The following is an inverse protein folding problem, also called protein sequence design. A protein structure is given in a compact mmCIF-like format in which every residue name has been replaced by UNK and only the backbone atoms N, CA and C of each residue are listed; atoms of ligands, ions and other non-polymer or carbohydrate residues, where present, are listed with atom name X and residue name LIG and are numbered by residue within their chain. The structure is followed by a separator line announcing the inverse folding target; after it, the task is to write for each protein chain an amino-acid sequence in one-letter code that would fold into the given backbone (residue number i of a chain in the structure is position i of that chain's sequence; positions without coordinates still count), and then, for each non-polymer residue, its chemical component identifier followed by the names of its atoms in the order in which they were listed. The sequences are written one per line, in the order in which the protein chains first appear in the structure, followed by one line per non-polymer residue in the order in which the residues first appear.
data_IF_854157464605
#
_entry.id   IF_854157464605
#
_cell.length_a   1.000
_cell.length_b   1.000
_cell.length_c   1.000
_cell.angle_alpha   90.00
_cell.angle_beta   90.00
_cell.angle_gamma   90.00
#
_symmetry.space_group_name_H-M   'P 1'
#
loop_
_entity.id
_entity.type
_entity.pdbx_description
1 polymer ?
#
# COMPACT_ATOMS: atom_id res chain seq x y z
N UNK A 1 4.62 -9.49 -12.35
CA UNK A 1 5.27 -7.83 -12.22
C UNK A 1 6.16 -6.75 -13.09
N UNK A 2 5.76 -5.73 -12.97
CA UNK A 2 6.31 -4.83 -13.86
C UNK A 2 7.18 -4.21 -13.69
N UNK A 3 7.96 -3.73 -14.48
CA UNK A 3 9.99 -3.03 -14.72
C UNK A 3 9.70 -2.08 -13.82
N UNK A 4 9.03 -1.08 -13.62
CA UNK A 4 9.07 -0.12 -12.74
C UNK A 4 9.23 -0.63 -11.30
N UNK A 5 8.21 -1.13 -10.73
CA UNK A 5 7.94 -1.78 -9.31
C UNK A 5 9.67 -2.88 -8.92
N UNK A 6 10.21 -3.63 -9.67
CA UNK A 6 11.64 -4.35 -9.90
C UNK A 6 12.43 -3.52 -10.10
N UNK A 7 12.67 -2.14 -10.21
CA UNK A 7 13.48 -1.67 -10.81
C UNK A 7 13.43 -0.86 -8.67
N UNK A 8 12.62 -0.22 -8.83
CA UNK A 8 11.96 0.50 -7.15
C UNK A 8 12.52 -1.04 -6.39
N UNK A 9 12.26 -1.82 -6.14
CA UNK A 9 12.50 -2.91 -5.53
C UNK A 9 14.03 -3.18 -5.03
N UNK A 10 14.92 -3.76 -6.40
CA UNK A 10 16.02 -3.43 -6.43
C UNK A 10 17.02 -2.34 -5.78
N UNK A 11 16.45 -0.97 -6.29
CA UNK A 11 16.97 0.17 -5.31
C UNK A 11 17.00 0.22 -3.88
N UNK A 12 15.26 -0.61 -3.74
CA UNK A 12 16.02 -0.49 -2.05
C UNK A 12 16.81 -1.67 -1.40
N UNK A 13 16.87 -2.85 -2.12
CA UNK A 13 17.67 -3.78 -1.97
C UNK A 13 18.52 -3.29 -1.67
N UNK A 14 19.38 -2.52 -2.75
CA UNK A 14 20.75 -2.14 -2.69
C UNK A 14 21.13 -0.55 -1.60
N UNK A 15 20.16 0.20 -1.50
CA UNK A 15 19.90 1.54 -0.71
C UNK A 15 20.13 1.55 0.29
N UNK A 16 18.62 0.53 0.80
CA UNK A 16 17.56 0.84 1.54
C UNK A 16 16.76 1.98 1.73
N UNK A 17 16.54 2.45 0.73
CA UNK A 17 16.19 3.99 0.43
C UNK A 17 14.62 3.44 -0.72
N UNK A 18 13.86 3.94 -1.24
CA UNK A 18 13.04 4.04 -1.96
C UNK A 18 13.05 4.83 -3.16
N UNK A 19 12.84 4.54 -4.26
CA UNK A 19 12.86 5.41 -5.18
C UNK A 19 12.39 6.21 -5.78
N UNK A 20 12.63 7.52 -5.76
CA UNK A 20 11.65 9.07 -5.98
C UNK A 20 10.87 8.37 -7.24
N UNK A 21 9.58 8.40 -7.14
CA UNK A 21 8.82 8.48 -7.86
C UNK A 21 8.14 9.70 -8.11
N UNK A 22 7.48 9.91 -9.45
CA UNK A 22 5.76 11.16 -9.18
C UNK A 22 4.72 10.86 -8.28
N UNK A 23 4.54 12.02 -7.84
CA UNK A 23 2.96 11.64 -6.92
C UNK A 23 2.10 11.44 -7.14
N UNK A 24 1.34 11.18 -8.67
CA UNK A 24 0.85 10.70 -9.43
C UNK A 24 1.24 9.22 -9.34
N UNK A 25 1.99 8.96 -9.25
CA UNK A 25 2.55 7.06 -9.75
C UNK A 25 2.82 6.76 -8.41
N UNK A 26 2.73 7.49 -7.13
CA UNK A 26 3.30 6.94 -5.92
C UNK A 26 2.10 5.30 -5.63
N UNK A 27 0.77 6.09 -5.21
CA UNK A 27 0.04 4.59 -5.09
C UNK A 27 0.30 3.53 -6.23
N UNK A 28 0.49 3.40 -7.18
CA UNK A 28 0.70 2.00 -7.81
C UNK A 28 1.84 1.96 -7.42
N UNK A 29 2.65 2.35 -7.17
CA UNK A 29 4.31 1.69 -7.08
C UNK A 29 4.20 1.16 -6.20
N UNK A 30 3.66 1.80 -4.69
CA UNK A 30 3.40 1.34 -3.10
C UNK A 30 2.29 0.33 -3.51
N UNK A 31 1.33 0.05 -4.02
CA UNK A 31 0.58 -1.42 -4.39
C UNK A 31 1.37 -2.66 -5.02
N UNK A 32 2.36 -1.91 -5.82
CA UNK A 32 3.33 -2.58 -6.45
C UNK A 32 4.09 -3.72 -5.64
N UNK A 33 5.33 -2.52 -5.22
CA UNK A 33 5.97 -3.18 -4.09
C UNK A 33 5.45 -3.78 -2.61
N UNK A 34 4.28 -3.22 -2.05
CA UNK A 34 3.98 -4.13 -1.32
C UNK A 34 3.04 -5.60 -1.82
N UNK A 35 3.12 -5.70 -2.49
CA UNK A 35 2.98 -7.36 -3.87
C UNK A 35 4.33 -7.77 -3.60
N UNK A 36 5.35 -7.53 -4.24
CA UNK A 36 6.59 -8.08 -4.53
C UNK A 36 7.15 -7.61 -3.58
N UNK A 37 7.52 -7.13 -1.83
CA UNK A 37 7.94 -7.20 -0.76
C UNK A 37 7.26 -8.30 0.16
N UNK A 38 5.92 -8.61 -0.26
CA UNK A 38 5.48 -9.86 0.59
C UNK A 38 5.86 -10.73 -0.60
N UNK A 39 5.87 -11.03 -1.91
CA UNK A 39 6.85 -12.28 -2.71
C UNK A 39 7.92 -12.46 -2.21
N UNK A 40 8.91 -11.63 -1.86
CA UNK A 40 10.31 -11.78 -1.84
C UNK A 40 10.65 -11.64 0.27
N UNK A 41 9.46 -11.30 0.94
CA UNK A 41 9.66 -11.75 2.48
C UNK A 41 10.32 -10.50 3.12
N UNK A 42 9.99 -9.33 2.53
CA UNK A 42 10.79 -8.77 2.80
C UNK A 42 9.77 -7.64 3.43
N UNK A 43 9.73 -7.93 5.14
CA UNK A 43 8.99 -7.36 6.12
C UNK A 43 9.02 -5.77 6.22
N UNK A 44 9.99 -5.18 6.02
CA UNK A 44 9.97 -4.02 6.54
C UNK A 44 9.71 -3.00 5.49
N UNK A 45 9.87 -3.69 4.07
CA UNK A 45 9.59 -2.90 3.09
C UNK A 45 8.05 -2.78 2.79
N UNK A 46 7.28 -3.86 3.09
CA UNK A 46 6.23 -4.09 3.17
C UNK A 46 5.27 -3.23 3.96
N UNK A 47 5.75 -2.79 5.43
CA UNK A 47 5.50 -1.98 5.87
C UNK A 47 5.56 -0.83 5.40
N UNK A 48 6.61 -0.42 4.77
CA UNK A 48 6.71 1.32 4.70
C UNK A 48 5.71 1.35 3.34
N UNK A 49 5.62 0.69 2.44
CA UNK A 49 4.28 0.41 1.56
C UNK A 49 3.06 0.42 2.47
N UNK A 50 2.75 -0.38 3.13
CA UNK A 50 1.72 0.25 4.05
C UNK A 50 1.46 0.79 4.55
N UNK A 51 2.11 1.34 5.43
CA UNK A 51 2.09 3.16 5.92
C UNK A 51 1.96 4.36 4.89
N UNK A 52 2.35 4.07 3.92
CA UNK A 52 2.23 5.18 2.94
C UNK A 52 0.73 5.16 2.27
N UNK A 53 0.65 3.49 2.30
CA UNK A 53 -0.84 3.42 1.43
C UNK A 53 -2.06 4.00 2.03
N UNK A 54 -1.74 3.93 3.54
CA UNK A 54 -2.41 4.27 4.76
C UNK A 54 -2.94 5.70 4.10
N UNK A 55 -1.84 6.59 4.31
CA UNK A 55 -1.42 7.94 4.16
C UNK A 55 -2.11 8.50 3.26
N UNK A 56 -2.39 7.38 2.15
CA UNK A 56 -3.42 7.72 0.99
C UNK A 56 -4.85 7.83 0.58
N UNK A 57 -5.39 6.14 1.86
CA UNK A 57 -6.65 6.92 1.70
C UNK A 57 -7.67 7.67 2.35
N UNK A 58 -7.92 8.44 1.20
CA UNK A 58 -8.60 9.40 1.34
C UNK A 58 -10.38 9.32 1.14
N UNK A 59 -10.48 8.36 0.09
CA UNK A 59 -12.16 7.98 -0.41
C UNK A 59 -12.30 6.56 -0.40
N UNK A 60 -13.73 6.28 -0.03
CA UNK A 60 -14.11 5.11 0.35
C UNK A 60 -13.62 4.29 -0.85
N UNK A 61 -13.96 4.51 -2.38
CA UNK A 61 -13.37 3.53 -3.31
C UNK A 61 -11.70 3.13 -3.15
N UNK A 62 -10.62 4.32 -3.03
CA UNK A 62 -9.44 4.03 -2.43
C UNK A 62 -9.58 2.92 -1.70
N UNK A 63 -10.15 3.44 -0.04
CA UNK A 63 -10.39 2.71 0.65
C UNK A 63 -10.65 0.98 0.57
N UNK A 64 -11.67 0.91 -0.28
CA UNK A 64 -12.07 -0.80 -0.78
C UNK A 64 -10.83 -1.38 -1.67
N UNK A 65 -10.58 -0.37 -2.40
CA UNK A 65 -9.54 -1.19 -3.33
C UNK A 65 -8.20 -1.77 -2.65
N UNK A 66 -7.88 -0.84 -1.70
CA UNK A 66 -6.49 -0.85 -1.10
C UNK A 66 -6.77 -1.67 0.09
N UNK A 67 -8.25 -2.39 0.20
CA UNK A 67 -8.57 -3.38 1.46
C UNK A 67 -8.54 -5.17 0.97
N UNK A 68 -8.57 -4.72 -0.47
CA UNK A 68 -8.39 -5.97 -1.16
C UNK A 68 -7.14 -6.50 -1.61
N UNK A 69 -6.75 -5.22 -1.84
CA UNK A 69 -5.14 -5.80 -1.73
C UNK A 69 -4.18 -6.61 -0.72
N UNK A 70 -4.45 -5.55 1.16
CA UNK A 70 -4.03 -5.78 2.10
C UNK A 70 -4.53 -7.43 2.52
N UNK A 71 -5.89 -7.77 1.92
CA UNK A 71 -6.26 -8.93 2.09
C UNK A 71 -5.77 -10.09 1.50
N UNK A 72 -5.37 -9.63 0.27
CA UNK A 72 -4.77 -11.23 -0.83
C UNK A 72 -2.78 -11.07 -0.33
N UNK A 73 -2.50 -9.90 0.26
CA UNK A 73 -1.10 -9.76 0.38
C UNK A 73 -0.53 -9.72 1.69
N UNK A 74 -2.15 -10.45 2.76
CA UNK A 74 -1.76 -10.15 4.23
C UNK A 74 -1.31 -9.36 5.46
N UNK A 75 -1.51 -8.13 4.94
CA UNK A 75 -1.18 -7.09 5.64
C UNK A 75 -2.03 -6.65 6.46
N UNK A 76 -2.19 -7.04 7.40
CA UNK A 76 -3.12 -6.78 8.88
C UNK A 76 -3.04 -5.49 9.37
N UNK A 77 -1.88 -4.63 9.09
CA UNK A 77 -1.72 -3.42 9.51
C UNK A 77 -2.72 -2.11 8.33
N UNK A 78 -2.43 -2.80 6.96
CA UNK A 78 -3.45 -2.04 5.86
C UNK A 78 -4.83 -2.37 6.08
N UNK A 79 -5.47 -3.96 6.57
CA UNK A 79 -6.05 -4.06 6.38
C UNK A 79 -7.41 -3.27 7.49
N UNK A 80 -6.77 -3.44 8.69
CA UNK A 80 -7.48 -2.67 10.05
C UNK A 80 -7.65 -1.62 9.67
N UNK A 81 -6.46 -0.40 8.92
CA UNK A 81 -6.32 1.19 8.82
C UNK A 81 -7.84 1.43 7.52
N UNK A 82 -7.80 0.35 6.50
CA UNK A 82 -8.88 0.61 5.70
C UNK A 82 -10.40 0.25 6.25
N UNK A 83 -10.60 -1.04 6.94
CA UNK A 83 -11.66 -1.17 7.97
C UNK A 83 -12.45 0.27 8.74
N UNK A 84 -10.97 0.68 9.67
CA UNK A 84 -11.56 1.79 10.10
C UNK A 84 -12.19 3.00 9.42
N UNK A 85 -11.39 3.47 8.67
CA UNK A 85 -11.92 4.73 7.61
C UNK A 85 -12.81 4.25 6.93
N UNK A 86 -12.95 3.20 6.63
CA UNK A 86 -14.42 2.74 5.27
C UNK A 86 -16.22 2.56 6.95
N UNK A 87 -15.90 2.01 7.98
CA UNK A 87 -16.62 2.26 9.28
C UNK A 87 -16.81 3.68 9.93
N UNK A 88 -15.80 4.43 9.56
CA UNK A 88 -15.60 5.59 9.79
C UNK A 88 -16.92 7.21 8.85
N UNK A 89 -16.47 6.41 7.90
CA UNK A 89 -17.17 6.98 6.57
C UNK A 89 -18.38 6.26 6.69
N UNK A 90 -18.75 5.62 6.52
CA UNK A 90 -20.09 4.89 6.92
C UNK A 90 -21.22 5.52 8.15
N UNK A 91 -20.35 5.68 9.33
CA UNK A 91 -20.90 6.03 10.45
C UNK A 91 -21.47 7.51 10.14
N UNK A 92 -21.02 8.18 9.58
CA UNK A 92 -20.95 9.63 8.68
C UNK A 92 -22.27 10.17 7.89
N UNK A 93 -22.72 8.89 7.33
CA UNK A 93 -23.95 8.42 6.54
C UNK A 93 -24.82 7.93 6.65
N UNK A 94 -24.85 7.99 8.25
CA UNK A 94 -26.25 7.46 8.92
C UNK A 94 -27.26 8.31 9.03
N UNK A 95 -28.66 7.78 9.02
CA UNK A 95 -30.13 8.34 8.14
C UNK A 95 -30.34 9.96 8.32
#
# INVERSE_FOLDING_TARGET
MEPRVFKALLHFIYTDALLEVHEEDKIVMAQGLLVAADRYAMERLKLICADMLCSYINDARTAITTLDLADKHGCRRLREACKKFLTDNFARVGP
#
